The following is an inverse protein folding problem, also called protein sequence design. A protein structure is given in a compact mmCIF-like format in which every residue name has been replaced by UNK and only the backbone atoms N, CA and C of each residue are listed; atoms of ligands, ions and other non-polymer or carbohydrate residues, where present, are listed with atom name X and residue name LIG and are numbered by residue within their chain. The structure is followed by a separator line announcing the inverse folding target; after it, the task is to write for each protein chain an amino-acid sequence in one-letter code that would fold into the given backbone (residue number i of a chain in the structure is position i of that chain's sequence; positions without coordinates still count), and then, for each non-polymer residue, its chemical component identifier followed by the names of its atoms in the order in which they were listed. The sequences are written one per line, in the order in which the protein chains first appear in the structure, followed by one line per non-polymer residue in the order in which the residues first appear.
data_IF_966689982698
#
_entry.id   IF_966689982698
#
_cell.length_a   1.000
_cell.length_b   1.000
_cell.length_c   1.000
_cell.angle_alpha   90.00
_cell.angle_beta   90.00
_cell.angle_gamma   90.00
#
_symmetry.space_group_name_H-M   'P 1'
#
loop_
_entity.id
_entity.type
_entity.pdbx_description
1 polymer ?
#
# COMPACT_ATOMS: atom_id res chain seq x y z
N UNK A 1 0.54 -13.74 -15.58
CA UNK A 1 -0.23 -13.19 -15.38
C UNK A 1 -0.52 -12.07 -13.89
N UNK A 2 -0.91 -11.52 -14.12
CA UNK A 2 -1.28 -10.44 -12.52
C UNK A 2 -2.41 -10.82 -12.47
N UNK A 3 -2.80 -10.86 -10.94
CA UNK A 3 -4.25 -10.69 -10.10
C UNK A 3 -4.33 -9.50 -9.25
N UNK A 4 -5.35 -9.06 -9.64
CA UNK A 4 -5.63 -7.90 -8.46
C UNK A 4 -6.61 -8.17 -7.59
N UNK A 5 -6.86 -9.34 -7.55
CA UNK A 5 -7.76 -10.00 -6.68
C UNK A 5 -6.96 -10.03 -4.84
N UNK A 6 -7.48 -9.83 -4.50
CA UNK A 6 -6.61 -9.49 -2.48
C UNK A 6 -7.71 -9.86 -1.72
N UNK A 7 -7.33 -10.91 -0.58
CA UNK A 7 -8.05 -10.78 0.69
C UNK A 7 -7.29 -10.74 2.24
N UNK A 8 -7.54 -9.67 2.81
CA UNK A 8 -6.85 -9.66 3.71
C UNK A 8 -6.25 -10.48 4.35
N UNK A 9 -6.56 -11.76 4.94
CA UNK A 9 -5.44 -13.04 5.29
C UNK A 9 -4.06 -13.49 4.31
N UNK A 10 -4.08 -13.36 2.92
CA UNK A 10 -3.21 -13.19 2.58
C UNK A 10 -1.99 -12.50 2.56
N UNK A 11 -2.65 -10.95 2.62
CA UNK A 11 -1.95 -9.93 2.54
C UNK A 11 -0.23 -9.74 2.60
N UNK A 12 1.09 -9.65 1.87
CA UNK A 12 2.21 -10.12 2.04
C UNK A 12 3.25 -8.91 2.81
N UNK A 13 1.97 -7.58 2.51
CA UNK A 13 3.11 -6.68 2.53
C UNK A 13 2.36 -5.53 3.68
N UNK A 14 1.16 -5.37 3.98
CA UNK A 14 0.26 -4.62 4.99
C UNK A 14 0.18 -4.99 6.12
N UNK A 15 0.20 -4.99 7.10
CA UNK A 15 -0.57 -5.43 8.38
C UNK A 15 -1.56 -4.55 8.60
N UNK A 16 -2.54 -4.73 9.24
CA UNK A 16 -3.80 -3.84 9.66
C UNK A 16 -3.94 -4.22 11.17
N UNK A 17 -4.55 -2.98 11.74
CA UNK A 17 -5.20 -3.18 12.96
C UNK A 17 -6.48 -2.79 13.14
N UNK A 18 -6.97 -2.82 13.67
CA UNK A 18 -8.56 -2.10 13.63
C UNK A 18 -8.90 -1.73 15.13
N UNK A 19 -8.56 -0.40 15.89
CA UNK A 19 -9.56 -0.10 16.91
C UNK A 19 -10.34 1.16 17.11
N UNK A 20 -11.55 0.45 17.86
CA UNK A 20 -12.31 1.23 18.01
C UNK A 20 -12.54 2.40 16.64
N UNK A 21 -12.88 3.59 16.41
CA UNK A 21 -12.94 4.59 15.33
C UNK A 21 -11.82 4.58 14.51
N UNK A 22 -10.77 3.28 15.14
CA UNK A 22 -9.13 3.47 14.26
C UNK A 22 -8.38 2.40 13.51
N UNK A 23 -7.96 2.92 12.17
CA UNK A 23 -7.09 1.73 11.77
C UNK A 23 -5.74 2.15 11.80
N UNK A 24 -4.81 1.24 12.12
CA UNK A 24 -3.36 1.10 11.80
C UNK A 24 -2.95 0.17 10.83
N UNK A 25 -2.07 1.15 10.09
CA UNK A 25 -1.71 0.42 8.71
C UNK A 25 -0.08 0.24 9.01
N UNK A 26 0.36 -0.80 9.02
CA UNK A 26 1.91 -1.04 8.91
C UNK A 26 2.20 -1.63 7.38
N UNK A 27 3.24 -0.76 6.81
CA UNK A 27 4.26 -1.08 5.88
C UNK A 27 5.22 -2.32 6.41
N UNK A 28 5.37 -3.56 5.93
CA UNK A 28 5.60 -4.50 6.15
C UNK A 28 6.36 -4.76 4.76
N UNK A 29 6.94 -4.46 4.14
CA UNK A 29 7.40 -5.15 2.65
C UNK A 29 8.36 -6.57 2.57
N UNK A 30 7.45 -7.32 2.37
CA UNK A 30 8.18 -8.95 2.07
C UNK A 30 9.11 -9.15 0.97
N UNK A 31 10.07 -8.87 1.01
CA UNK A 31 11.19 -8.53 -0.01
C UNK A 31 11.48 -9.32 -0.80
N UNK A 32 11.07 -10.88 -1.08
CA UNK A 32 10.84 -11.90 -2.27
C UNK A 32 9.90 -12.11 -3.28
N UNK A 33 8.45 -11.33 -2.20
CA UNK A 33 7.44 -11.15 -2.83
C UNK A 33 7.03 -9.67 -4.12
N UNK A 34 8.23 -10.09 -4.46
CA UNK A 34 8.00 -8.94 -5.68
C UNK A 34 6.53 -9.37 -7.08
N UNK A 35 5.81 -8.29 -7.32
CA UNK A 35 4.92 -8.88 -8.18
C UNK A 35 5.22 -9.16 -9.40
N UNK A 36 6.32 -9.24 -9.58
CA UNK A 36 7.34 -9.88 -10.90
C UNK A 36 8.76 -10.47 -10.41
N UNK A 37 9.08 -11.62 -11.16
CA UNK A 37 10.52 -11.78 -10.77
C UNK A 37 11.39 -10.79 -11.61
N UNK A 38 12.74 -10.82 -10.92
CA UNK A 38 14.03 -10.38 -11.09
C UNK A 38 14.52 -9.06 -10.30
N UNK A 39 13.53 -8.96 -9.29
CA UNK A 39 13.99 -7.96 -8.19
C UNK A 39 13.72 -8.08 -6.73
N UNK A 40 14.56 -7.81 -5.85
CA UNK A 40 13.78 -7.62 -4.47
C UNK A 40 13.21 -6.50 -3.81
N UNK A 41 12.50 -6.23 -2.87
CA UNK A 41 11.39 -5.40 -3.10
C UNK A 41 12.61 -4.44 -0.66
N UNK A 42 13.96 -5.01 -0.86
CA UNK A 42 14.58 -4.13 -0.18
C UNK A 42 13.97 -2.76 0.35
N UNK A 43 14.42 -2.18 1.75
CA UNK A 43 14.41 -1.58 2.57
C UNK A 43 12.97 -0.82 2.15
N UNK A 44 12.00 -1.43 2.52
CA UNK A 44 10.59 -1.34 2.46
C UNK A 44 10.00 -0.60 1.55
N UNK A 45 10.70 -1.32 0.22
CA UNK A 45 10.58 -0.21 -1.20
C UNK A 45 9.05 -1.54 -1.58
N UNK A 46 8.66 -0.42 -2.60
CA UNK A 46 7.43 -0.53 -3.28
C UNK A 46 7.46 -0.95 -4.87
N UNK A 47 6.44 -1.58 -5.33
CA UNK A 47 5.99 -1.99 -6.08
C UNK A 47 4.21 -2.33 -6.36
N UNK A 48 4.00 -2.78 -7.73
CA UNK A 48 2.64 -2.84 -8.09
C UNK A 48 1.66 -3.54 -6.94
N UNK A 49 2.57 -5.03 -6.43
CA UNK A 49 1.72 -5.73 -5.58
C UNK A 49 1.52 -5.17 -4.41
N UNK A 50 2.78 -4.23 -3.82
CA UNK A 50 2.23 -3.21 -2.63
C UNK A 50 1.20 -2.53 -2.73
N UNK A 51 0.90 -1.70 -3.78
CA UNK A 51 -0.21 -0.99 -4.05
C UNK A 51 -1.06 -1.52 -4.53
N UNK A 52 -1.18 -2.92 -4.76
CA UNK A 52 -3.00 -3.55 -4.79
C UNK A 52 -3.25 -3.82 -3.71
N UNK A 53 -2.34 -4.23 -2.58
CA UNK A 53 -2.89 -4.40 -1.32
C UNK A 53 -3.39 -3.45 -0.81
N UNK A 54 -2.77 -1.99 -0.97
CA UNK A 54 -3.17 -0.63 -0.28
C UNK A 54 -4.43 -0.41 -1.15
N UNK A 55 -4.28 -0.45 -2.14
CA UNK A 55 -5.97 0.01 -2.75
C UNK A 55 -7.25 -1.12 -2.60
N UNK A 56 -7.04 -2.57 -2.25
CA UNK A 56 -7.98 -3.38 -1.68
C UNK A 56 -7.64 -3.15 -0.23
N UNK A 57 -7.41 -2.48 0.50
CA UNK A 57 -7.22 -1.93 2.15
C UNK A 57 -8.26 -0.93 1.98
N UNK A 58 -7.81 0.11 1.31
CA UNK A 58 -8.64 1.19 1.18
C UNK A 58 -10.10 1.24 0.75
N UNK A 59 -10.36 -0.01 -0.24
CA UNK A 59 -11.77 -0.08 -0.74
C UNK A 59 -12.74 -1.11 0.95
N UNK A 60 -11.79 -1.83 1.09
CA UNK A 60 -12.49 -2.77 2.33
C UNK A 60 -13.09 -2.02 3.26
N UNK A 61 -12.20 -0.63 3.90
CA UNK A 61 -12.52 -0.07 4.54
C UNK A 61 -13.33 1.05 4.79
N UNK A 62 -13.82 1.42 3.23
CA UNK A 62 -15.24 1.79 2.98
C UNK A 62 -16.23 1.45 3.09
N UNK A 63 -16.10 -0.35 2.88
CA UNK A 63 -17.36 -0.80 2.82
C UNK A 63 -17.64 -1.86 3.93
N UNK A 64 -16.05 -2.32 4.73
CA UNK A 64 -16.36 -2.90 5.87
C UNK A 64 -16.13 -2.86 6.98
N UNK A 65 -15.82 -1.35 7.20
CA UNK A 65 -15.55 -0.59 8.26
C UNK A 65 -15.65 0.82 7.91
N UNK A 66 -17.18 1.23 8.15
CA UNK A 66 -17.71 2.13 8.10
C UNK A 66 -17.55 3.51 9.05
N UNK A 67 -17.05 2.98 10.24
CA UNK A 67 -17.12 3.38 11.89
C UNK A 67 -15.07 3.94 11.66
N UNK A 68 -14.55 3.75 10.99
CA UNK A 68 -13.08 4.38 11.03
C UNK A 68 -13.60 5.66 10.81
N UNK A 69 -12.80 6.46 11.43
CA UNK A 69 -12.42 7.94 11.53
C UNK A 69 -10.96 8.39 11.55
N UNK A 70 -10.14 7.93 11.85
CA UNK A 70 -8.46 7.92 11.64
C UNK A 70 -7.65 6.63 11.44
N UNK A 71 -6.58 6.86 10.59
CA UNK A 71 -5.66 5.58 9.64
C UNK A 71 -4.65 6.67 9.98
N UNK A 72 -3.65 5.90 10.62
CA UNK A 72 -2.41 6.02 10.97
C UNK A 72 -1.70 5.09 10.36
N UNK A 73 -0.84 5.15 9.43
CA UNK A 73 0.13 4.84 8.41
C UNK A 73 1.89 5.13 8.76
N UNK A 74 2.33 3.89 8.83
CA UNK A 74 3.64 3.76 9.38
C UNK A 74 4.78 2.30 8.92
N UNK A 75 5.83 2.27 9.14
CA UNK A 75 6.41 0.94 8.91
C UNK A 75 6.60 0.40 10.21
N UNK A 76 6.71 -1.05 10.03
CA UNK A 76 7.39 -2.05 11.06
C UNK A 76 8.83 -2.64 11.06
N UNK A 77 9.18 -1.77 9.97
CA UNK A 77 10.82 -1.52 9.92
C UNK A 77 11.15 -0.64 10.82
N UNK A 78 11.97 -0.93 11.82
CA UNK A 78 12.76 0.42 12.41
C UNK A 78 13.45 1.20 11.66
N UNK A 79 14.41 0.76 10.97
CA UNK A 79 15.33 1.52 10.21
C UNK A 79 14.71 2.55 9.04
N UNK A 80 13.67 1.87 8.40
CA UNK A 80 13.10 2.20 7.25
C UNK A 80 11.47 2.18 6.76
N UNK A 81 11.29 3.72 6.64
CA UNK A 81 9.26 4.17 6.50
C UNK A 81 9.77 3.22 5.40
N UNK A 82 10.12 3.81 4.68
CA UNK A 82 9.74 3.13 2.99
C UNK A 82 10.93 3.63 1.42
N UNK A 83 11.58 2.98 1.06
CA UNK A 83 12.60 3.38 -0.20
C UNK A 83 11.56 4.06 -1.35
N UNK A 84 10.83 4.26 -1.20
CA UNK A 84 10.17 4.46 -2.29
C UNK A 84 9.44 3.87 -3.44
N UNK A 85 9.45 3.70 -4.39
CA UNK A 85 9.30 2.86 -5.49
C UNK A 85 10.38 2.24 -5.58
N UNK A 86 10.86 0.78 -6.18
CA UNK A 86 12.09 -0.07 -6.10
C UNK A 86 11.82 0.53 -8.09
N UNK A 87 13.37 1.00 -7.98
CA UNK A 87 14.18 1.08 -8.37
C UNK A 87 14.96 0.47 -9.65
N UNK A 88 15.04 -1.22 -9.49
CA UNK A 88 15.54 -2.04 -9.76
C UNK A 88 14.18 -2.58 -10.75
N UNK A 89 12.99 -2.75 -10.18
CA UNK A 89 11.76 -3.07 -10.86
C UNK A 89 11.38 -2.18 -11.96
N UNK A 90 11.71 -0.33 -11.53
CA UNK A 90 11.85 0.40 -12.31
C UNK A 90 12.76 0.28 -13.83
N UNK A 91 13.97 -0.05 -13.41
CA UNK A 91 15.06 0.05 -14.43
C UNK A 91 14.73 -1.20 -15.34
N UNK A 92 14.22 -2.43 -15.22
CA UNK A 92 14.08 -3.91 -15.84
C UNK A 92 12.63 -3.58 -16.88
N UNK A 93 11.47 -2.82 -16.52
CA UNK A 93 10.32 -2.42 -16.96
C UNK A 93 10.24 -1.51 -18.05
N UNK A 94 9.23 -1.74 -19.09
CA UNK A 94 9.08 -1.66 -20.10
C UNK A 94 8.51 -0.20 -19.79
N UNK A 95 8.30 1.25 -20.51
CA UNK A 95 7.98 2.20 -20.61
C UNK A 95 5.96 2.19 -20.47
N UNK A 96 5.92 1.28 -20.92
CA UNK A 96 4.15 1.31 -21.13
C UNK A 96 3.83 0.32 -19.65
N UNK A 97 4.63 -0.60 -19.17
CA UNK A 97 4.48 -0.80 -17.60
C UNK A 97 4.40 0.17 -16.51
N UNK A 98 5.44 0.90 -16.97
CA UNK A 98 5.92 2.06 -16.01
C UNK A 98 4.86 3.40 -15.74
N UNK A 99 4.23 3.38 -17.04
CA UNK A 99 2.84 4.38 -17.22
C UNK A 99 1.67 4.15 -16.60
N UNK A 100 1.80 2.84 -16.64
CA UNK A 100 0.36 1.94 -15.93
C UNK A 100 0.84 1.77 -14.61
N UNK A 101 2.02 1.49 -14.30
CA UNK A 101 2.40 1.38 -12.95
C UNK A 101 1.58 2.58 -12.05
N UNK A 102 1.96 3.74 -12.27
CA UNK A 102 2.10 5.11 -12.00
C UNK A 102 0.45 5.82 -11.96
N UNK A 103 -0.07 5.36 -13.04
CA UNK A 103 -1.59 5.50 -13.23
C UNK A 103 -2.13 4.70 -11.88
N UNK A 104 -1.99 3.62 -11.45
CA UNK A 104 -2.63 2.49 -10.89
C UNK A 104 -2.02 3.40 -9.69
N UNK A 105 -1.01 3.47 -9.01
CA UNK A 105 -0.95 4.70 -7.72
C UNK A 105 -1.53 5.74 -7.85
N UNK A 106 -2.09 6.49 -8.68
CA UNK A 106 -2.53 7.12 -8.60
C UNK A 106 -4.42 7.29 -8.23
N UNK A 107 -4.59 6.20 -8.76
CA UNK A 107 -6.05 5.93 -8.54
C UNK A 107 -6.07 5.77 -6.79
N UNK A 108 -4.79 4.83 -6.58
CA UNK A 108 -4.97 4.20 -4.67
C UNK A 108 -5.16 5.93 -4.59
N UNK A 109 -3.90 6.50 -4.49
CA UNK A 109 -4.13 8.15 -3.67
C UNK A 109 -5.41 8.93 -4.14
N UNK A 110 -6.00 8.77 -5.19
CA UNK A 110 -7.69 9.24 -5.26
C UNK A 110 -8.21 8.84 -4.46
N UNK A 111 -8.50 7.09 -3.94
CA UNK A 111 -8.85 6.58 -2.92
C UNK A 111 -8.81 7.45 -1.91
N UNK A 112 -7.97 7.47 -1.26
CA UNK A 112 -7.35 8.50 -0.33
C UNK A 112 -8.20 9.81 0.12
N UNK A 113 -7.81 10.38 -1.03
CA UNK A 113 -8.19 12.08 -1.36
C UNK A 113 -9.86 11.65 -1.02
N UNK A 114 -10.83 10.63 -1.40
CA UNK A 114 -12.53 10.51 -1.88
C UNK A 114 -12.35 9.84 -0.14
N UNK A 115 -12.09 9.24 0.29
CA UNK A 115 -12.15 8.72 1.58
C UNK A 115 -12.11 9.94 2.61
N UNK A 116 -11.10 10.79 2.79
CA UNK A 116 -10.80 12.09 3.30
C UNK A 116 -11.72 13.09 3.08
N UNK A 117 -12.16 13.02 1.69
CA UNK A 117 -13.28 14.20 1.13
C UNK A 117 -15.14 14.11 1.59
N UNK A 118 -15.21 12.90 1.22
CA UNK A 118 -16.36 11.76 1.55
C UNK A 118 -16.84 11.10 2.78
N UNK A 119 -15.58 10.53 3.25
CA UNK A 119 -16.11 9.58 3.96
C UNK A 119 -15.17 10.01 5.37
N UNK A 120 -15.21 11.27 5.74
CA UNK A 120 -14.61 12.62 6.30
C UNK A 120 -13.40 11.40 7.44
N UNK A 121 -12.75 10.57 6.69
CA UNK A 121 -11.46 10.15 7.07
C UNK A 121 -10.16 10.72 7.34
N UNK A 122 -9.42 10.75 8.62
CA UNK A 122 -7.83 11.41 8.45
C UNK A 122 -7.13 10.74 8.47
N UNK A 123 -6.28 10.98 7.60
CA UNK A 123 -4.41 9.68 7.49
C UNK A 123 -3.71 10.90 8.12
N UNK A 124 -3.25 9.79 8.94
CA UNK A 124 -1.90 10.42 9.20
C UNK A 124 -0.63 9.54 9.00
N UNK A 125 0.41 10.08 8.43
CA UNK A 125 1.51 9.15 8.42
C UNK A 125 2.89 9.29 9.49
N UNK A 126 2.96 8.37 10.12
CA UNK A 126 3.61 8.53 11.28
C UNK A 126 4.66 7.80 10.97
N UNK A 127 5.91 8.58 10.20
CA UNK A 127 7.36 8.58 9.67
C UNK A 127 8.26 7.87 10.97
N UNK A 128 8.69 6.76 10.36
CA UNK A 128 9.86 6.22 11.70
C UNK A 128 11.23 5.77 10.16
N UNK A 129 12.44 5.82 10.79
CA UNK A 129 13.46 5.82 10.34
C UNK A 129 14.30 6.88 9.76
#
# INVERSE_FOLDING_TARGET
MITFERLPKNYKHWEIEYKSDRAYLYLNVSEKDGIKPGYELKLNSYDLGVDIELNDIIQRMRFEHPNIKVVIITSKQEKNFSAGANIYMLGMSEHSWKVNFCKFTNETRNGFEDSSKSGSIKFIAAING
#
